data_IF_473584520872
#
_entry.id   IF_473584520872
#
_cell.length_a   1.000
_cell.length_b   1.000
_cell.length_c   1.000
_cell.angle_alpha   90.00
_cell.angle_beta   90.00
_cell.angle_gamma   90.00
#
_symmetry.space_group_name_H-M   'P 1'
#
loop_
_entity.id
_entity.type
_entity.pdbx_description
1 polymer ?
#
# COMPACT_ATOMS: atom_id res chain seq x y z
N UNK A 1 -7.93 34.02 -34.65
CA UNK A 1 -6.81 33.99 -34.63
C UNK A 1 -6.09 33.60 -33.10
N UNK A 2 -5.66 32.19 -32.91
CA UNK A 2 -5.07 31.38 -31.87
C UNK A 2 -3.86 32.24 -31.34
N UNK A 3 -3.59 33.19 -30.38
CA UNK A 3 -2.10 33.60 -30.26
C UNK A 3 -1.35 32.56 -29.64
N UNK A 4 -0.19 32.02 -30.42
CA UNK A 4 0.90 31.44 -30.08
C UNK A 4 1.06 31.38 -28.88
N UNK A 5 1.44 32.12 -28.27
CA UNK A 5 1.87 32.48 -27.03
C UNK A 5 1.18 31.85 -25.20
N UNK A 6 -0.46 31.37 -25.35
CA UNK A 6 -1.04 31.00 -24.64
C UNK A 6 -1.09 29.62 -24.61
N UNK A 7 -0.55 28.72 -25.64
CA UNK A 7 -0.50 27.50 -25.91
C UNK A 7 0.64 26.77 -25.53
N UNK A 8 2.02 27.67 -25.47
CA UNK A 8 2.91 27.72 -24.86
C UNK A 8 3.30 27.72 -23.01
N UNK A 9 2.04 28.81 -22.84
CA UNK A 9 2.22 28.63 -21.05
C UNK A 9 1.24 27.50 -20.45
N UNK A 10 0.53 27.22 -21.46
CA UNK A 10 -0.63 25.94 -20.43
C UNK A 10 0.23 24.67 -20.89
N UNK A 11 1.05 24.48 -21.92
CA UNK A 11 2.17 23.03 -21.76
C UNK A 11 3.04 23.19 -20.74
N UNK A 12 3.88 24.44 -20.71
CA UNK A 12 4.62 24.65 -19.42
C UNK A 12 3.89 24.27 -18.29
N UNK A 13 2.43 24.69 -17.68
CA UNK A 13 2.07 24.43 -16.50
C UNK A 13 1.55 23.04 -16.18
N UNK A 14 0.98 22.52 -17.36
CA UNK A 14 1.05 20.70 -17.09
C UNK A 14 2.43 20.18 -17.08
N UNK A 15 3.64 20.48 -18.00
CA UNK A 15 4.48 19.65 -17.60
C UNK A 15 5.24 20.03 -16.05
N UNK A 16 5.31 21.08 -15.03
CA UNK A 16 4.92 21.49 -13.76
C UNK A 16 4.29 21.17 -12.92
N UNK A 17 3.25 20.43 -13.42
CA UNK A 17 2.16 19.75 -12.69
C UNK A 17 2.57 18.34 -12.63
N UNK A 18 3.21 17.57 -13.99
CA UNK A 18 3.12 16.12 -13.83
C UNK A 18 4.61 16.38 -13.40
N UNK A 19 5.16 16.87 -13.07
CA UNK A 19 6.88 16.94 -12.12
C UNK A 19 6.65 16.55 -10.98
N UNK A 20 5.31 17.51 -10.33
CA UNK A 20 5.07 17.38 -9.22
C UNK A 20 4.63 16.63 -8.64
N UNK A 21 3.39 15.86 -9.45
CA UNK A 21 2.70 13.96 -9.04
C UNK A 21 4.07 13.61 -8.93
N UNK A 22 5.13 13.37 -10.04
CA UNK A 22 6.23 12.40 -9.77
C UNK A 22 7.02 12.43 -8.79
N UNK A 23 7.08 13.85 -8.27
CA UNK A 23 7.96 13.86 -6.63
C UNK A 23 7.20 13.29 -5.90
N UNK A 24 5.92 13.55 -5.62
CA UNK A 24 5.37 13.36 -4.92
C UNK A 24 5.36 11.77 -4.62
N UNK A 25 5.25 10.90 -5.75
CA UNK A 25 5.09 9.61 -5.74
C UNK A 25 6.33 9.24 -5.66
N UNK A 26 7.11 9.38 -5.49
CA UNK A 26 8.73 9.17 -5.21
C UNK A 26 8.74 9.57 -3.73
N UNK A 27 8.25 10.02 -3.28
CA UNK A 27 8.00 10.64 -1.88
C UNK A 27 7.25 9.60 -1.26
N UNK A 28 6.41 8.90 -1.71
CA UNK A 28 5.25 7.81 -0.81
C UNK A 28 5.63 7.04 -1.40
N UNK A 29 7.21 6.40 -2.24
CA UNK A 29 7.59 5.39 -2.60
C UNK A 29 9.06 5.45 -1.64
N UNK A 30 9.57 6.38 -1.09
CA UNK A 30 10.51 6.26 0.14
C UNK A 30 10.00 6.16 1.40
N UNK A 31 8.63 7.04 1.85
CA UNK A 31 7.67 6.24 2.91
C UNK A 31 7.42 4.80 3.01
N UNK A 32 7.04 4.85 2.05
CA UNK A 32 6.68 2.84 1.95
C UNK A 32 8.03 2.24 1.77
N UNK A 33 9.17 2.02 1.66
CA UNK A 33 10.46 1.44 1.97
C UNK A 33 10.53 1.81 3.58
N UNK A 34 10.78 3.51 3.88
CA UNK A 34 10.80 3.02 4.99
C UNK A 34 9.94 2.43 6.43
N UNK A 35 9.13 2.55 5.93
CA UNK A 35 7.51 1.54 6.92
C UNK A 35 8.20 0.05 6.27
N UNK A 36 8.44 -0.33 5.50
CA UNK A 36 8.68 -2.03 5.48
C UNK A 36 10.10 -2.31 5.96
N UNK A 37 10.88 -1.13 6.18
CA UNK A 37 12.30 -1.35 7.10
C UNK A 37 12.25 -0.93 8.31
N UNK A 38 11.16 -0.53 8.81
CA UNK A 38 10.97 -0.44 10.61
C UNK A 38 10.22 -1.63 10.36
N UNK A 39 9.19 -2.19 9.96
CA UNK A 39 8.73 -3.47 9.60
C UNK A 39 9.54 -5.17 10.36
N UNK A 40 10.36 -4.60 8.85
CA UNK A 40 11.57 -5.78 8.84
C UNK A 40 12.40 -5.78 10.07
N UNK A 41 12.75 -4.27 10.75
CA UNK A 41 13.50 -4.25 12.20
C UNK A 41 12.70 -4.95 13.63
N UNK A 42 11.33 -4.32 13.72
CA UNK A 42 10.77 -4.97 14.29
C UNK A 42 10.45 -6.67 14.60
N UNK A 43 10.54 -6.99 13.07
CA UNK A 43 10.72 -8.51 12.91
C UNK A 43 11.87 -9.05 13.40
N UNK A 44 13.03 -8.40 12.87
CA UNK A 44 14.17 -9.21 13.51
C UNK A 44 14.20 -9.26 14.82
N UNK A 45 14.16 -8.34 15.55
CA UNK A 45 14.23 -7.88 16.86
C UNK A 45 13.41 -8.98 17.35
N UNK A 46 12.44 -9.27 17.24
CA UNK A 46 11.43 -10.54 17.68
C UNK A 46 11.86 -11.72 17.49
N UNK A 47 12.08 -12.26 16.33
CA UNK A 47 12.99 -13.22 16.26
C UNK A 47 14.11 -13.63 17.03
N UNK A 48 14.88 -12.63 17.47
CA UNK A 48 16.29 -12.44 18.30
C UNK A 48 15.18 -12.85 19.21
N UNK A 49 14.79 -12.19 20.48
CA UNK A 49 13.95 -12.35 21.84
C UNK A 49 13.48 -13.96 21.82
N UNK A 50 13.00 -14.30 20.47
CA UNK A 50 12.50 -15.92 20.44
C UNK A 50 13.55 -16.91 21.02
N UNK A 51 14.66 -16.80 20.03
CA UNK A 51 15.78 -17.17 19.87
C UNK A 51 16.83 -17.40 21.45
N UNK A 52 16.73 -16.00 21.72
CA UNK A 52 17.71 -15.87 23.14
C UNK A 52 16.38 -16.71 24.34
N UNK A 53 15.21 -16.59 24.20
CA UNK A 53 14.38 -17.13 25.05
C UNK A 53 14.46 -18.57 25.22
N UNK A 54 14.49 -19.10 23.77
CA UNK A 54 14.91 -20.41 23.95
C UNK A 54 16.15 -20.60 23.98
N UNK A 55 16.95 -20.16 24.01
CA UNK A 55 18.36 -20.88 24.54
C UNK A 55 18.90 -21.06 25.75
N UNK A 56 18.01 -19.76 26.44
CA UNK A 56 18.11 -19.68 28.06
C UNK A 56 17.39 -20.71 28.75
N UNK A 57 16.29 -21.16 28.03
CA UNK A 57 15.53 -22.35 28.10
C UNK A 57 15.94 -23.42 28.48
N UNK A 58 16.93 -24.17 27.22
CA UNK A 58 17.56 -25.04 26.90
C UNK A 58 19.05 -24.93 28.12
N UNK A 59 19.57 -23.53 28.46
CA UNK A 59 20.81 -23.92 29.27
C UNK A 59 19.98 -24.14 30.48
N UNK A 60 18.96 -23.60 31.04
CA UNK A 60 18.39 -23.59 32.77
C UNK A 60 18.18 -24.81 32.90
N UNK A 61 17.58 -25.66 32.00
CA UNK A 61 17.05 -27.09 32.77
C UNK A 61 18.19 -27.43 33.22
N UNK A 62 18.40 -27.53 34.84
CA UNK A 62 19.56 -28.56 35.21
C UNK A 62 19.32 -30.34 35.02
N UNK A 63 20.41 -30.75 33.80
CA UNK A 63 20.40 -32.27 34.12
C UNK A 63 20.84 -32.92 35.47
N UNK A 64 20.02 -32.55 36.11
CA UNK A 64 19.64 -33.30 37.63
C UNK A 64 19.04 -34.90 37.50
N UNK A 65 20.13 -35.26 36.91
CA UNK A 65 19.95 -36.86 36.69
C UNK A 65 20.12 -37.51 38.29
N UNK A 66 19.19 -36.87 39.68
CA UNK A 66 19.53 -37.93 40.47
C UNK A 66 18.13 -39.23 40.32
N UNK A 67 18.13 -40.07 40.09
CA UNK A 67 17.68 -41.45 39.66
C UNK A 67 16.42 -41.26 39.71
N UNK A 68 15.57 -40.75 39.21
CA UNK A 68 13.86 -40.23 39.42
C UNK A 68 13.70 -41.55 38.42
N UNK A 69 12.21 -42.09 38.80
CA UNK A 69 11.42 -42.74 38.16
C UNK A 69 11.19 -42.66 36.73
N UNK A 70 11.86 -43.16 36.03
CA UNK A 70 11.38 -42.90 34.45
C UNK A 70 9.78 -42.45 34.05
N UNK A 71 9.52 -42.56 34.60
CA UNK A 71 7.95 -41.95 34.15
C UNK A 71 7.79 -40.30 34.65
N UNK A 72 8.41 -40.19 35.96
CA UNK A 72 8.48 -38.63 35.92
C UNK A 72 9.12 -37.96 34.82
N UNK A 73 10.37 -38.93 34.79
CA UNK A 73 11.35 -38.11 33.53
C UNK A 73 10.73 -37.67 31.94
N UNK A 74 9.93 -38.84 31.42
CA UNK A 74 9.34 -38.57 30.29
C UNK A 74 7.88 -37.78 30.40
N UNK A 75 6.84 -38.05 31.65
CA UNK A 75 6.01 -36.66 32.33
C UNK A 75 6.55 -35.30 32.18
N UNK A 76 7.92 -35.11 32.35
CA UNK A 76 8.72 -33.94 32.32
C UNK A 76 8.74 -33.36 30.87
N UNK A 77 9.33 -34.36 30.21
CA UNK A 77 9.60 -34.43 28.81
C UNK A 77 8.24 -34.11 27.65
N UNK A 78 7.25 -34.50 28.25
CA UNK A 78 6.53 -34.65 27.42
C UNK A 78 5.81 -33.09 28.04
N UNK A 79 5.64 -32.39 28.46
CA UNK A 79 5.03 -31.16 29.21
C UNK A 79 6.00 -30.33 28.82
N UNK A 80 7.40 -30.18 28.89
CA UNK A 80 8.25 -29.36 28.15
C UNK A 80 8.01 -29.19 26.74
N UNK A 81 7.97 -30.38 26.03
CA UNK A 81 7.75 -30.61 24.40
C UNK A 81 6.13 -29.96 24.16
N UNK A 82 5.33 -30.06 24.90
CA UNK A 82 3.85 -29.28 24.57
C UNK A 82 4.44 -27.71 24.95
N UNK A 83 4.94 -27.19 26.00
CA UNK A 83 5.14 -25.93 26.09
C UNK A 83 5.89 -25.46 25.03
N UNK A 84 6.68 -25.62 24.55
CA UNK A 84 7.47 -25.36 23.49
C UNK A 84 6.77 -25.55 22.05
N UNK A 85 5.74 -26.49 21.54
CA UNK A 85 4.74 -26.50 20.70
C UNK A 85 4.16 -25.34 20.86
N UNK A 86 3.52 -24.78 21.98
CA UNK A 86 2.34 -23.99 22.09
C UNK A 86 3.08 -22.58 21.92
N UNK A 87 4.24 -22.43 22.75
CA UNK A 87 5.01 -21.35 22.68
C UNK A 87 5.62 -20.84 20.72
N UNK A 88 5.87 -21.92 20.14
CA UNK A 88 6.22 -21.63 19.03
C UNK A 88 5.04 -21.31 18.06
N UNK A 89 4.19 -21.90 17.90
CA UNK A 89 2.55 -21.49 17.65
C UNK A 89 2.33 -20.05 18.20
N UNK A 90 2.47 -19.64 19.44
CA UNK A 90 2.09 -18.44 19.76
C UNK A 90 3.12 -17.27 18.84
N UNK A 91 4.47 -17.37 18.86
CA UNK A 91 5.25 -16.68 18.55
C UNK A 91 5.04 -16.82 16.60
N UNK A 92 4.73 -18.01 16.07
CA UNK A 92 4.40 -17.80 14.57
C UNK A 92 3.38 -16.69 14.40
N UNK A 93 2.30 -16.57 15.59
CA UNK A 93 0.71 -15.93 14.75
C UNK A 93 1.62 -14.46 15.43
N UNK A 94 2.34 -14.24 16.19
CA UNK A 94 2.97 -12.78 16.44
C UNK A 94 3.36 -12.07 15.46
N UNK A 95 4.66 -13.03 14.58
CA UNK A 95 5.34 -12.86 14.09
C UNK A 95 4.74 -12.76 12.46
N UNK A 96 3.48 -13.32 11.80
CA UNK A 96 2.27 -13.22 11.26
C UNK A 96 1.41 -11.97 11.31
N UNK A 97 1.46 -11.81 11.99
CA UNK A 97 0.52 -10.43 12.65
C UNK A 97 1.06 -9.26 12.15
N UNK A 98 2.39 -9.31 12.87
CA UNK A 98 3.38 -8.19 12.27
C UNK A 98 3.92 -8.18 11.20
N UNK A 99 3.75 -8.98 10.20
CA UNK A 99 4.16 -8.74 8.75
C UNK A 99 2.78 -8.49 8.11
N UNK A 100 1.81 -8.84 8.44
CA UNK A 100 0.28 -8.71 7.73
C UNK A 100 0.42 -6.88 7.85
N UNK A 101 0.44 -6.63 9.16
CA UNK A 101 0.41 -4.92 9.34
C UNK A 101 1.71 -4.41 8.98
N UNK A 102 2.34 -4.77 8.85
CA UNK A 102 3.36 -3.98 8.03
C UNK A 102 2.97 -3.97 6.78
N UNK A 103 2.81 -4.64 6.44
CA UNK A 103 2.40 -4.86 4.57
C UNK A 103 1.10 -4.25 4.41
N UNK A 104 0.15 -4.08 5.30
CA UNK A 104 -1.05 -3.60 5.04
C UNK A 104 -1.20 -1.58 5.13
N UNK A 105 0.60 -1.21 6.47
CA UNK A 105 0.62 0.07 6.03
C UNK A 105 1.28 0.36 5.22
N UNK A 106 1.93 -0.37 4.43
CA UNK A 106 2.60 0.22 2.98
C UNK A 106 1.97 0.00 1.94
N UNK A 107 0.83 -1.07 1.95
CA UNK A 107 -0.20 -1.10 0.64
C UNK A 107 -1.04 0.16 1.36
N UNK A 108 -1.49 0.72 2.17
CA UNK A 108 -2.50 1.63 2.54
C UNK A 108 -1.98 3.43 1.82
N UNK A 109 -0.18 3.09 2.32
CA UNK A 109 0.74 4.38 1.63
C UNK A 109 0.35 4.63 0.29
N UNK A 110 0.63 3.62 -0.82
CA UNK A 110 0.53 3.18 -1.74
C UNK A 110 -0.42 3.50 -2.68
N UNK A 111 -1.42 2.92 -1.95
CA UNK A 111 -2.99 3.48 -2.65
C UNK A 111 -3.55 4.27 -2.30
N UNK A 112 -3.51 5.10 -1.12
CA UNK A 112 -3.71 6.29 -0.94
C UNK A 112 -3.08 7.20 -1.38
N UNK A 113 -1.61 7.20 -2.05
CA UNK A 113 -0.84 8.00 -3.15
C UNK A 113 -1.23 7.65 -4.81
N UNK A 114 -1.57 6.87 -4.86
CA UNK A 114 -2.31 6.28 -5.92
C UNK A 114 -3.74 7.39 -6.23
N UNK A 115 -4.51 6.98 -5.59
CA UNK A 115 -5.57 8.28 -5.69
C UNK A 115 -5.31 9.03 -5.87
N UNK A 116 -4.59 9.40 -5.00
CA UNK A 116 -4.77 11.53 -4.93
C UNK A 116 -3.69 11.51 -6.13
N UNK A 117 -2.76 10.55 -6.92
CA UNK A 117 -2.17 10.70 -8.77
C UNK A 117 -2.97 11.44 -9.31
N UNK A 118 -3.68 10.41 -9.31
CA UNK A 118 -5.56 10.40 -10.48
C UNK A 118 -6.07 11.64 -10.00
N UNK A 119 -6.32 12.01 -8.88
CA UNK A 119 -7.18 13.19 -9.10
C UNK A 119 -6.46 14.59 -9.58
N UNK A 120 -4.80 14.56 -9.10
CA UNK A 120 -4.25 15.91 -9.44
C UNK A 120 -3.77 15.47 -10.92
N UNK A 121 -3.87 14.24 -11.51
CA UNK A 121 -3.63 13.85 -12.98
C UNK A 121 -4.95 14.60 -13.87
N UNK A 122 -6.55 14.01 -13.23
CA UNK A 122 -7.27 14.79 -13.67
C UNK A 122 -7.25 16.75 -13.43
N UNK A 123 -7.25 17.16 -12.23
CA UNK A 123 -7.05 17.91 -12.21
C UNK A 123 -5.99 19.22 -13.35
N UNK A 124 -4.85 18.33 -13.42
CA UNK A 124 -3.88 18.68 -14.30
C UNK A 124 -4.21 18.84 -16.03
N UNK A 125 -5.56 18.03 -16.15
CA UNK A 125 -6.13 18.12 -17.80
C UNK A 125 -6.77 18.66 -17.55
N UNK A 126 -7.77 19.21 -16.69
CA UNK A 126 -8.86 20.21 -16.71
C UNK A 126 -7.81 21.45 -16.70
N UNK A 127 -6.83 21.96 -16.00
CA UNK A 127 -5.73 22.85 -16.22
C UNK A 127 -5.76 23.44 -17.77
N UNK A 128 -5.37 21.74 -18.53
CA UNK A 128 -4.70 22.28 -19.66
C UNK A 128 -5.54 21.99 -20.82
N UNK A 129 -6.96 22.14 -20.38
CA UNK A 129 -8.17 22.10 -21.80
C UNK A 129 -8.74 23.37 -21.47
N UNK A 130 -8.80 24.56 -21.27
CA UNK A 130 -9.61 25.53 -21.89
C UNK A 130 -10.78 25.48 -22.74
N UNK A 131 -11.74 25.59 -22.14
CA UNK A 131 -12.99 25.66 -22.73
C UNK A 131 -13.42 25.68 -24.55
N UNK A 132 -12.67 24.40 -24.72
CA UNK A 132 -13.14 23.85 -26.26
C UNK A 132 -14.62 22.58 -26.38
N UNK A 133 -15.20 22.19 -25.17
CA UNK A 133 -16.31 21.38 -24.99
C UNK A 133 -17.49 21.92 -25.26
N UNK A 134 -17.46 23.57 -24.59
CA UNK A 134 -18.64 24.01 -24.86
C UNK A 134 -19.64 24.35 -26.26
N UNK A 135 -18.95 24.22 -27.15
CA UNK A 135 -19.36 24.15 -28.77
C UNK A 135 -19.94 23.03 -29.27
N UNK A 136 -20.15 21.62 -28.76
CA UNK A 136 -20.74 20.80 -29.43
C UNK A 136 -22.19 21.15 -28.73
N UNK A 137 -22.87 21.38 -27.83
CA UNK A 137 -24.06 21.72 -27.31
C UNK A 137 -25.24 22.62 -28.49
N UNK A 138 -24.67 23.00 -29.41
CA UNK A 138 -25.86 24.39 -30.22
C UNK A 138 -25.90 23.72 -31.64
N UNK A 139 -26.35 21.76 -32.13
CA UNK A 139 -26.72 22.18 -33.15
C UNK A 139 -28.42 21.95 -33.13
N UNK A 140 -29.03 23.31 -33.35
CA UNK A 140 -30.47 23.48 -33.18
C UNK A 140 -30.74 23.00 -34.79
N UNK A 141 -32.04 21.75 -34.89
CA UNK A 141 -32.37 21.65 -36.02
C UNK A 141 -32.68 21.86 -37.00
N UNK A 142 -32.55 22.72 -38.12
CA UNK A 142 -33.02 23.93 -38.96
C UNK A 142 -34.64 23.19 -39.11
N UNK A 143 -35.19 24.32 -39.33
CA UNK A 143 -36.50 23.92 -39.70
C UNK A 143 -36.90 23.61 -41.11
N UNK A 144 -37.79 22.79 -41.10
CA UNK A 144 -38.06 21.87 -42.61
C UNK A 144 -39.08 22.82 -43.07
N UNK A 145 -39.03 23.59 -44.23
CA UNK A 145 -40.10 23.98 -45.04
C UNK A 145 -40.54 23.36 -45.52
N UNK A 146 -42.00 22.74 -45.50
CA UNK A 146 -42.67 21.83 -46.30
C UNK A 146 -43.27 22.92 -47.56
N UNK A 147 -42.75 22.91 -48.51
CA UNK A 147 -43.79 23.88 -49.71
C UNK A 147 -44.73 22.90 -50.07
N UNK A 148 -45.93 23.45 -50.09
CA UNK A 148 -47.16 22.71 -50.40
C UNK A 148 -47.01 22.89 -52.15
N UNK A 149 -47.00 21.80 -52.74
CA UNK A 149 -47.38 21.63 -53.63
C UNK A 149 -48.66 21.72 -54.54
N UNK A 150 -49.09 23.03 -55.33
CA UNK A 150 -50.24 22.98 -55.57
C UNK A 150 -50.22 22.48 -57.13
N UNK A 151 -51.33 21.60 -56.99
CA UNK A 151 -51.81 20.62 -58.08
C UNK A 151 -53.09 21.01 -58.96
N UNK A 152 -52.99 21.72 -59.89
CA UNK A 152 -54.17 22.26 -60.55
C UNK A 152 -54.32 21.49 -62.07
#
# INVERSE_FOLDING_TARGET
MVDPSQSVDSGFGFLTDLIGIQMRNMEAIRQAQQKMLEGMGVFAKRQTEIIEGTLRRSVSEPSAVTAPDIRSVVGHQIESLKTTILENQANSNILSEMAARSGAEVANILQSRMMAALDEFKAALDHATPDKISVAGSIAPAPVTVQPTSHS
#
